data_IF_037360718106
#
_entry.id   IF_037360718106
#
_cell.length_a   1.000
_cell.length_b   1.000
_cell.length_c   1.000
_cell.angle_alpha   90.00
_cell.angle_beta   90.00
_cell.angle_gamma   90.00
#
_symmetry.space_group_name_H-M   'P 1'
#
loop_
_entity.id
_entity.type
_entity.pdbx_description
1 polymer ?
#
# COMPACT_ATOMS: atom_id res chain seq x y z
N UNK A 1 -12.82 -5.31 -15.53
CA UNK A 1 -13.95 -5.43 -14.20
C UNK A 1 -12.63 -5.59 -13.17
N UNK A 2 -12.90 -4.52 -12.03
CA UNK A 2 -12.87 -4.34 -10.92
C UNK A 2 -12.87 -5.38 -9.42
N UNK A 3 -11.84 -5.41 -8.62
CA UNK A 3 -11.80 -6.99 -7.73
C UNK A 3 -11.41 -5.73 -6.48
N UNK A 4 -12.19 -5.84 -5.19
CA UNK A 4 -12.10 -4.84 -3.90
C UNK A 4 -11.02 -5.85 -3.56
N UNK A 5 -10.21 -4.96 -2.89
CA UNK A 5 -8.91 -5.57 -1.70
C UNK A 5 -8.51 -4.69 -0.80
N UNK A 6 -8.45 -5.33 0.51
CA UNK A 6 -8.61 -4.82 1.61
C UNK A 6 -7.09 -5.11 2.03
N UNK A 7 -6.63 -3.46 2.00
CA UNK A 7 -5.10 -3.66 2.24
C UNK A 7 -4.75 -2.71 3.83
N UNK A 8 -3.98 -3.04 4.47
CA UNK A 8 -3.23 -2.91 5.95
C UNK A 8 -2.35 -2.35 5.46
N UNK A 9 -1.66 -0.44 5.75
CA UNK A 9 -0.21 -0.83 5.44
C UNK A 9 0.51 -0.24 6.81
N UNK A 10 1.61 -0.15 7.31
CA UNK A 10 2.17 -0.09 8.32
C UNK A 10 3.23 0.82 7.98
N UNK A 11 3.27 2.06 8.50
CA UNK A 11 4.69 2.66 8.42
C UNK A 11 5.38 3.36 9.97
N UNK A 12 6.47 2.76 9.69
CA UNK A 12 7.48 3.06 10.29
C UNK A 12 8.43 4.46 10.10
N UNK A 13 7.67 5.50 10.75
CA UNK A 13 8.20 7.07 10.54
C UNK A 13 10.02 6.81 11.19
N UNK A 14 10.99 7.12 10.30
CA UNK A 14 12.26 7.46 10.46
C UNK A 14 12.49 8.16 11.80
N UNK A 15 11.52 8.67 12.41
CA UNK A 15 11.92 10.10 13.31
C UNK A 15 12.34 9.13 14.51
N UNK A 16 13.56 9.64 14.93
CA UNK A 16 14.16 9.04 16.45
C UNK A 16 13.50 9.43 17.24
N UNK A 17 11.98 10.16 17.73
CA UNK A 17 12.12 10.83 19.05
C UNK A 17 10.81 10.02 19.52
N UNK A 18 9.60 9.04 18.20
CA UNK A 18 8.63 8.33 18.76
C UNK A 18 8.56 7.12 18.09
N UNK A 19 8.19 6.15 18.29
CA UNK A 19 7.91 4.78 17.75
C UNK A 19 6.26 5.02 17.36
N UNK A 20 6.32 6.02 16.18
CA UNK A 20 4.92 6.17 15.68
C UNK A 20 4.57 5.00 14.41
N UNK A 21 4.20 3.91 14.54
CA UNK A 21 3.35 3.34 13.80
C UNK A 21 2.54 3.14 13.52
N UNK A 22 2.42 3.95 12.17
CA UNK A 22 0.79 4.62 11.64
C UNK A 22 0.62 3.24 10.83
N UNK A 23 -0.74 2.96 10.97
CA UNK A 23 -1.71 1.61 10.50
C UNK A 23 -3.08 2.46 9.56
N UNK A 24 -3.05 2.03 8.18
CA UNK A 24 -3.93 2.70 7.66
C UNK A 24 -4.96 1.28 6.49
N UNK A 25 -5.34 1.10 7.28
CA UNK A 25 -6.50 0.27 6.81
C UNK A 25 -7.50 0.52 5.81
N UNK A 26 -7.72 0.13 4.46
CA UNK A 26 -8.83 1.01 3.34
C UNK A 26 -8.89 -0.24 2.41
N UNK A 27 -10.13 -0.48 1.65
CA UNK A 27 -10.62 -0.91 0.68
C UNK A 27 -9.99 -0.21 -0.84
N UNK A 28 -9.29 -0.96 -1.29
CA UNK A 28 -8.74 -0.48 -3.10
C UNK A 28 -9.34 -1.13 -4.30
N UNK A 29 -9.97 -0.61 -5.30
CA UNK A 29 -10.42 -1.27 -6.24
C UNK A 29 -9.32 -1.62 -7.51
N UNK A 30 -8.98 -2.76 -7.56
CA UNK A 30 -7.59 -3.16 -8.65
C UNK A 30 -8.12 -4.01 -9.76
N UNK A 31 -7.07 -3.28 -10.81
CA UNK A 31 -8.40 -4.50 -12.01
C UNK A 31 -7.44 -5.40 -12.28
N UNK A 32 -8.76 -6.59 -12.13
CA UNK A 32 -9.27 -8.42 -12.35
C UNK A 32 -7.25 -8.82 -13.22
N UNK A 33 -7.11 -8.15 -13.84
CA UNK A 33 -6.24 -8.58 -14.64
C UNK A 33 -4.46 -7.73 -14.68
N UNK A 34 -4.45 -7.34 -13.06
CA UNK A 34 -3.40 -6.67 -12.88
C UNK A 34 -2.66 -8.51 -12.64
N UNK A 35 -1.03 -8.25 -12.67
CA UNK A 35 -0.32 -9.49 -12.44
C UNK A 35 0.02 -9.56 -10.85
N UNK A 36 -0.34 -10.42 -9.97
CA UNK A 36 -0.58 -10.69 -8.62
C UNK A 36 0.61 -10.28 -8.13
N UNK A 37 2.16 -10.29 -8.83
CA UNK A 37 3.36 -9.48 -8.56
C UNK A 37 3.40 -8.19 -9.20
N UNK A 38 2.43 -7.56 -8.78
CA UNK A 38 2.47 -6.20 -8.98
C UNK A 38 1.05 -5.51 -7.78
N UNK A 39 0.58 -6.35 -7.53
CA UNK A 39 -0.82 -6.07 -6.74
C UNK A 39 -0.29 -5.31 -5.64
N UNK A 40 0.74 -5.54 -4.86
CA UNK A 40 1.14 -4.75 -3.88
C UNK A 40 1.29 -3.09 -4.18
N UNK A 41 2.36 -2.98 -4.99
CA UNK A 41 2.59 -1.33 -6.16
C UNK A 41 1.23 -0.91 -6.24
N UNK A 42 0.44 -1.58 -7.27
CA UNK A 42 -0.72 -1.06 -7.87
C UNK A 42 -1.90 -0.29 -6.35
N UNK A 43 -1.96 -0.87 -5.18
CA UNK A 43 -2.64 -1.21 -4.33
C UNK A 43 -2.13 0.45 -3.71
N UNK A 44 -0.90 0.21 -3.91
CA UNK A 44 -0.26 1.54 -2.65
C UNK A 44 -0.24 2.66 -3.27
N UNK A 45 -0.23 3.01 -4.82
CA UNK A 45 -0.49 3.76 -5.82
C UNK A 45 -2.10 4.49 -5.66
N UNK A 46 -2.74 2.98 -5.65
CA UNK A 46 -4.27 3.63 -5.37
C UNK A 46 -4.13 3.95 -3.67
N UNK A 47 -3.89 3.37 -3.33
CA UNK A 47 -4.08 4.40 -2.04
C UNK A 47 -3.08 5.71 -1.67
N UNK A 48 -2.68 6.63 -2.54
CA UNK A 48 -1.77 7.95 -2.62
C UNK A 48 -0.39 7.82 -2.30
N UNK A 49 0.05 6.09 -1.85
CA UNK A 49 1.54 5.92 -1.61
C UNK A 49 2.13 6.68 -2.73
N UNK A 50 3.67 6.98 -2.66
CA UNK A 50 4.41 7.71 -3.21
C UNK A 50 5.00 6.30 -4.31
N UNK A 51 5.60 6.44 -5.80
CA UNK A 51 6.12 5.32 -6.37
C UNK A 51 7.82 4.59 -5.27
N UNK A 52 8.26 5.46 -5.13
CA UNK A 52 9.95 5.21 -4.24
C UNK A 52 8.78 3.93 -2.84
N UNK A 53 7.97 4.69 -1.84
CA UNK A 53 6.87 3.95 -1.10
C UNK A 53 6.69 2.70 -1.68
N UNK A 54 6.13 2.51 -2.84
CA UNK A 54 5.33 1.50 -3.07
C UNK A 54 6.71 0.12 -4.08
N UNK A 55 7.71 1.19 -4.45
CA UNK A 55 8.79 0.18 -4.75
C UNK A 55 9.39 -0.92 -3.68
N UNK A 56 9.65 0.10 -2.37
CA UNK A 56 10.14 -0.32 -1.44
C UNK A 56 9.64 -1.41 -0.74
N UNK A 57 8.07 -1.21 -0.75
CA UNK A 57 7.01 -1.87 0.14
C UNK A 57 7.56 -3.50 0.09
N UNK A 58 7.70 -4.43 1.24
CA UNK A 58 7.33 -5.74 1.50
C UNK A 58 5.85 -6.69 1.30
#
# INVERSE_FOLDING_TARGET
MMIPVFCVVEQLDGSLEYDNREEHAEFVLVRKDVLFSQLVETALLALGYSHSSAAQAQ
#
